data_IF_290085173446
#
_entry.id   IF_290085173446
#
_cell.length_a   1.000
_cell.length_b   1.000
_cell.length_c   1.000
_cell.angle_alpha   90.00
_cell.angle_beta   90.00
_cell.angle_gamma   90.00
#
_symmetry.space_group_name_H-M   'P 1'
#
loop_
_entity.id
_entity.type
_entity.pdbx_description
1 polymer ?
#
# COMPACT_ATOMS: atom_id res chain seq x y z
N UNK A 1 -12.26 14.97 -4.72
CA UNK A 1 -12.67 13.34 -4.58
C UNK A 1 -10.87 12.92 -4.01
N UNK A 2 -11.12 11.86 -2.77
CA UNK A 2 -10.12 11.52 -1.89
C UNK A 2 -9.58 10.07 -2.86
N UNK A 3 -8.40 9.44 -3.71
CA UNK A 3 -8.16 8.01 -3.88
C UNK A 3 -7.33 7.53 -2.90
N UNK A 4 -7.69 6.61 -2.47
CA UNK A 4 -7.33 5.40 -1.51
C UNK A 4 -6.36 4.07 -2.11
N UNK A 5 -5.30 3.60 -1.72
CA UNK A 5 -4.57 2.63 -2.43
C UNK A 5 -5.44 1.07 -1.46
N UNK A 6 -6.10 -0.06 -1.60
CA UNK A 6 -6.29 -0.82 -1.00
C UNK A 6 -5.43 -2.35 -2.03
N UNK A 7 -5.52 -2.97 -1.08
CA UNK A 7 -4.47 -4.58 -1.44
C UNK A 7 -5.31 -5.76 -0.98
N UNK A 8 -5.12 -6.53 -2.26
CA UNK A 8 -5.86 -8.06 -1.92
C UNK A 8 -4.10 -8.61 -2.21
N UNK A 9 -4.50 -9.04 -0.54
CA UNK A 9 -3.08 -10.10 -0.31
C UNK A 9 -2.96 -11.11 1.00
N UNK A 10 -2.88 -12.22 1.60
CA UNK A 10 -2.88 -12.98 2.55
C UNK A 10 -1.69 -12.61 3.42
N UNK A 11 -0.83 -11.55 3.30
CA UNK A 11 -0.13 -10.62 3.84
C UNK A 11 -0.26 -9.28 3.79
N UNK A 12 0.89 -8.56 4.75
CA UNK A 12 0.46 -7.26 4.71
C UNK A 12 0.94 -6.43 3.42
N UNK A 13 -0.03 -4.79 3.51
CA UNK A 13 0.65 -3.96 2.39
C UNK A 13 1.60 -4.03 2.04
N UNK A 14 2.08 -4.50 0.88
CA UNK A 14 3.42 -3.78 0.10
C UNK A 14 3.33 -3.87 -1.06
N UNK A 15 4.32 -3.09 -1.74
CA UNK A 15 4.42 -2.73 -3.04
C UNK A 15 5.87 -3.15 -3.75
N UNK A 16 6.14 -3.34 -5.02
CA UNK A 16 7.09 -3.96 -5.57
C UNK A 16 8.18 -3.01 -4.92
N UNK A 17 9.44 -3.59 -5.51
CA UNK A 17 10.72 -3.14 -5.64
C UNK A 17 10.90 -1.72 -6.46
N UNK A 18 10.24 -1.97 -7.93
CA UNK A 18 10.02 -1.14 -9.10
C UNK A 18 9.47 0.38 -7.78
N UNK A 19 8.22 0.52 -7.38
CA UNK A 19 7.26 0.81 -7.04
C UNK A 19 8.08 1.72 -5.56
N UNK A 20 8.56 1.05 -4.92
CA UNK A 20 9.72 1.58 -4.39
C UNK A 20 10.75 2.67 -4.58
N UNK A 21 11.47 2.26 -5.65
CA UNK A 21 12.59 2.89 -6.10
C UNK A 21 11.85 4.20 -6.92
N UNK A 22 10.04 4.20 -7.38
CA UNK A 22 10.16 5.16 -8.11
C UNK A 22 9.37 5.95 -7.22
N UNK A 23 8.80 5.58 -5.92
CA UNK A 23 8.21 6.47 -4.63
C UNK A 23 9.67 7.40 -4.40
N UNK A 24 10.90 6.82 -4.41
CA UNK A 24 11.87 7.60 -4.07
C UNK A 24 12.64 8.60 -5.39
N UNK A 25 12.31 8.48 -5.92
CA UNK A 25 12.23 9.34 -7.27
C UNK A 25 11.86 10.39 -7.02
N UNK A 26 10.21 10.29 -6.76
CA UNK A 26 9.17 11.63 -6.17
C UNK A 26 9.78 11.67 -4.86
N UNK A 27 10.23 12.13 -4.24
CA UNK A 27 10.73 12.13 -3.16
C UNK A 27 10.00 11.83 -1.77
N UNK A 28 9.28 10.49 -2.07
CA UNK A 28 8.08 10.07 -0.54
C UNK A 28 9.41 9.95 0.49
N UNK A 29 9.27 10.57 1.22
CA UNK A 29 10.01 10.78 2.69
C UNK A 29 9.95 9.52 3.27
N UNK A 30 9.00 8.15 3.58
CA UNK A 30 9.02 6.96 4.27
C UNK A 30 9.55 5.98 3.57
N UNK A 31 10.08 6.47 1.74
CA UNK A 31 10.62 5.41 0.96
C UNK A 31 11.85 5.81 1.18
N UNK A 32 12.69 6.98 1.43
CA UNK A 32 13.73 7.25 1.93
C UNK A 32 14.63 7.00 3.02
N UNK A 33 13.41 7.25 3.79
CA UNK A 33 13.68 6.46 4.82
C UNK A 33 13.94 4.73 5.30
N UNK A 34 13.03 4.19 4.63
CA UNK A 34 12.97 2.74 4.27
C UNK A 34 14.47 2.35 4.10
N UNK A 35 15.06 0.91 4.58
CA UNK A 35 15.98 0.06 3.74
C UNK A 35 15.69 -0.51 2.90
N UNK A 36 16.44 -0.05 1.69
CA UNK A 36 16.36 -0.90 0.34
C UNK A 36 17.55 -2.15 0.22
N UNK A 37 17.39 -3.25 0.95
CA UNK A 37 17.75 -4.32 1.00
C UNK A 37 18.05 -4.62 -0.76
N UNK A 38 16.86 -4.51 -1.63
CA UNK A 38 17.17 -5.32 -2.98
C UNK A 38 17.85 -4.37 -3.70
N UNK A 39 18.50 -3.01 -3.50
CA UNK A 39 19.59 -2.15 -3.92
C UNK A 39 21.13 -3.40 -3.62
N UNK A 40 21.48 -4.11 -2.47
CA UNK A 40 22.10 -4.86 -2.45
C UNK A 40 22.16 -6.18 -2.39
N UNK A 41 20.64 -6.85 -2.34
CA UNK A 41 20.46 -8.70 -2.87
C UNK A 41 19.33 -8.24 -3.98
N UNK A 42 19.21 -8.00 -5.01
CA UNK A 42 18.33 -8.16 -5.99
C UNK A 42 17.31 -9.34 -6.00
N UNK A 43 17.92 -10.46 -5.62
CA UNK A 43 17.06 -11.64 -5.75
C UNK A 43 16.58 -12.20 -4.52
N UNK A 44 16.97 -11.32 -3.25
CA UNK A 44 16.02 -11.35 -1.93
C UNK A 44 15.12 -10.58 -1.94
N UNK A 45 15.04 -9.12 -2.33
CA UNK A 45 14.24 -8.18 -2.28
C UNK A 45 13.16 -8.28 -3.20
N UNK A 46 13.15 -8.88 -4.28
CA UNK A 46 12.22 -9.47 -5.39
C UNK A 46 11.16 -10.41 -5.05
N UNK A 47 10.14 -10.42 -5.37
CA UNK A 47 9.19 -11.30 -5.19
C UNK A 47 9.09 -12.52 -4.43
N UNK A 48 10.48 -13.52 -4.84
CA UNK A 48 10.83 -14.56 -4.15
C UNK A 48 11.74 -14.91 -2.56
N UNK A 49 11.49 -13.85 -1.75
CA UNK A 49 11.59 -13.84 -0.82
C UNK A 49 10.78 -12.57 0.31
N UNK A 50 9.74 -12.86 0.68
CA UNK A 50 8.28 -12.10 0.53
C UNK A 50 8.42 -11.96 2.14
N UNK A 51 9.61 -12.24 2.88
CA UNK A 51 9.80 -11.68 4.34
C UNK A 51 10.05 -10.63 4.33
N UNK A 52 11.19 -9.95 3.59
CA UNK A 52 11.99 -8.94 3.37
C UNK A 52 11.22 -7.50 2.49
N UNK A 53 10.27 -7.96 1.70
CA UNK A 53 9.50 -7.40 1.37
C UNK A 53 8.41 -6.54 1.93
N UNK A 54 8.66 -5.16 2.75
CA UNK A 54 7.50 -4.54 3.29
C UNK A 54 7.38 -3.07 2.84
N UNK A 55 7.77 -2.29 1.37
CA UNK A 55 7.83 -1.20 0.76
C UNK A 55 6.34 -0.89 1.14
N UNK A 56 6.64 0.25 1.23
CA UNK A 56 5.72 1.48 1.34
C UNK A 56 4.50 1.00 2.21
N UNK A 57 4.77 0.12 3.45
CA UNK A 57 4.15 -0.30 4.80
C UNK A 57 3.82 1.20 5.06
N UNK A 58 4.48 1.86 5.40
CA UNK A 58 5.10 2.89 6.08
C UNK A 58 4.29 4.31 5.47
N UNK A 59 3.66 4.12 3.77
CA UNK A 59 3.55 5.30 3.59
C UNK A 59 1.27 5.34 3.78
N UNK A 60 0.86 6.69 4.03
CA UNK A 60 -0.02 6.46 4.15
C UNK A 60 -1.01 6.22 2.74
N UNK A 61 -1.78 5.30 3.04
CA UNK A 61 -2.85 5.14 1.67
C UNK A 61 -3.78 5.61 1.13
N UNK A 62 -3.71 7.35 1.17
CA UNK A 62 -4.16 8.06 0.16
C UNK A 62 -3.22 9.14 0.18
N UNK A 63 -1.69 8.68 0.56
CA UNK A 63 -1.00 9.61 -0.54
C UNK A 63 -0.53 9.75 -1.61
N UNK A 64 -0.52 10.79 -1.95
CA UNK A 64 -0.38 11.42 -3.59
C UNK A 64 0.81 10.44 -4.64
N UNK A 65 1.46 10.57 -3.99
CA UNK A 65 2.78 9.68 -4.76
C UNK A 65 2.88 8.19 -4.91
N UNK A 66 2.19 7.66 -3.75
CA UNK A 66 1.19 6.34 -3.58
C UNK A 66 0.31 5.87 -5.21
N UNK A 67 -0.69 6.78 -4.65
CA UNK A 67 -1.72 6.64 -5.89
C UNK A 67 -0.97 6.97 -7.48
N UNK A 68 -0.10 7.82 -7.77
CA UNK A 68 0.45 8.14 -8.55
C UNK A 68 1.38 6.95 -9.32
N UNK A 69 2.06 5.89 -8.16
CA UNK A 69 3.07 5.23 -8.69
C UNK A 69 1.83 4.11 -9.30
N UNK A 70 1.63 3.71 -7.96
CA UNK A 70 -0.24 2.56 -8.72
C UNK A 70 -1.03 2.87 -10.28
N UNK A 71 -1.28 4.29 -10.49
CA UNK A 71 -1.63 4.11 -11.51
C UNK A 71 -0.89 4.02 -12.48
N UNK A 72 0.84 4.53 -12.59
CA UNK A 72 1.85 5.16 -13.74
C UNK A 72 2.28 3.07 -13.91
N UNK A 73 2.66 2.72 -12.99
CA UNK A 73 2.59 1.16 -13.37
C UNK A 73 2.02 -0.24 -12.99
N UNK A 74 0.57 0.53 -12.99
CA UNK A 74 -0.49 -0.68 -12.63
C UNK A 74 0.35 -2.16 -12.09
N UNK A 75 -0.51 -3.74 -12.26
CA UNK A 75 0.24 -4.64 -11.69
C UNK A 75 1.51 -4.71 -11.52
N UNK A 76 2.45 -4.12 -12.39
CA UNK A 76 3.99 -3.93 -11.98
C UNK A 76 4.58 -3.12 -10.76
N UNK A 77 3.28 -2.03 -10.06
CA UNK A 77 3.49 -1.40 -8.37
C UNK A 77 3.24 -2.83 -7.47
N UNK A 78 2.89 -4.22 -8.02
CA UNK A 78 2.01 -5.34 -6.77
C UNK A 78 3.38 -5.64 -6.12
N UNK A 79 3.23 -5.33 -4.90
CA UNK A 79 4.26 -6.43 -3.69
C UNK A 79 4.20 -8.05 -4.01
N UNK A 80 4.67 -8.26 -3.25
CA UNK A 80 4.93 -9.80 -3.23
C UNK A 80 3.44 -10.76 -2.74
N UNK A 81 2.84 -11.28 -3.95
CA UNK A 81 1.59 -11.98 -3.77
C UNK A 81 0.24 -10.66 -3.25
N UNK A 82 0.79 -9.52 -3.76
CA UNK A 82 -0.06 -8.49 -3.62
C UNK A 82 -0.98 -7.96 -5.09
N UNK A 83 -2.08 -7.51 -4.90
CA UNK A 83 -2.82 -7.03 -6.05
C UNK A 83 -3.36 -5.70 -6.01
N UNK A 84 -2.78 -4.95 -6.14
CA UNK A 84 -3.29 -3.42 -5.66
C UNK A 84 -4.06 -2.61 -6.30
N UNK A 85 -5.05 -1.60 -5.84
CA UNK A 85 -6.02 -1.06 -6.73
C UNK A 85 -6.55 0.18 -5.97
N UNK A 86 -7.18 1.35 -7.00
CA UNK A 86 -7.30 2.67 -6.12
C UNK A 86 -8.65 2.87 -6.61
N UNK A 87 -9.18 2.81 -4.84
CA UNK A 87 -10.69 3.26 -4.95
C UNK A 87 -11.17 4.78 -4.52
N UNK A 88 -12.11 5.62 -5.03
CA UNK A 88 -12.06 7.42 -5.12
C UNK A 88 -13.39 7.07 -3.86
N UNK A 89 -12.94 7.93 -3.03
CA UNK A 89 -14.25 8.50 -2.30
C UNK A 89 -14.27 9.65 -1.85
N UNK A 90 -15.68 10.82 -1.36
CA UNK A 90 -15.60 11.65 -0.99
C UNK A 90 -14.42 12.47 -0.23
N UNK A 91 -13.98 13.86 -0.25
CA UNK A 91 -13.48 14.28 0.47
C UNK A 91 -13.51 14.64 1.88
N UNK A 92 -14.85 14.41 2.02
CA UNK A 92 -15.11 15.15 3.27
C UNK A 92 -15.60 13.53 4.53
N UNK A 93 -15.46 12.68 3.65
CA UNK A 93 -15.89 11.00 4.38
C UNK A 93 -14.31 10.71 4.91
N UNK A 94 -14.86 10.84 6.68
CA UNK A 94 -13.22 9.87 7.53
C UNK A 94 -13.53 8.37 6.98
N UNK A 95 -12.52 7.37 7.11
CA UNK A 95 -12.98 6.58 6.14
C UNK A 95 -11.76 5.28 7.19
N UNK A 96 -12.34 4.14 6.78
CA UNK A 96 -11.26 2.73 7.31
C UNK A 96 -11.46 1.64 6.36
N UNK A 97 -9.48 1.38 6.59
CA UNK A 97 -9.30 -0.04 5.98
C UNK A 97 -10.06 -1.70 6.76
N UNK A 98 -10.84 -2.50 6.17
CA UNK A 98 -10.68 -3.19 6.94
C UNK A 98 -10.61 -4.70 5.90
N UNK A 99 -10.46 -5.87 6.20
CA UNK A 99 -9.56 -6.50 5.44
C UNK A 99 -10.31 -8.14 5.74
N UNK A 100 -11.03 -8.45 4.58
CA UNK A 100 -11.39 -10.33 5.26
C UNK A 100 -11.47 -10.69 3.80
N UNK A 101 -10.50 -12.03 4.40
CA UNK A 101 -10.80 -13.25 3.51
C UNK A 101 -9.06 -12.51 2.29
N UNK A 102 -8.37 -12.22 2.54
CA UNK A 102 -7.14 -11.65 2.19
C UNK A 102 -7.69 -10.00 1.36
N UNK A 103 -8.77 -9.65 1.31
CA UNK A 103 -9.60 -8.85 0.36
C UNK A 103 -9.49 -7.63 1.05
N UNK A 104 -8.57 -6.00 1.17
CA UNK A 104 -8.69 -5.06 1.78
C UNK A 104 -9.91 -4.29 0.87
N UNK A 105 -10.63 -3.68 1.98
CA UNK A 105 -12.16 -2.89 1.86
C UNK A 105 -12.36 -1.23 2.06
N UNK A 106 -12.48 -0.37 1.66
CA UNK A 106 -12.40 0.88 1.71
C UNK A 106 -13.90 0.88 2.33
N UNK A 107 -14.06 1.65 3.58
CA UNK A 107 -15.91 1.96 4.03
C UNK A 107 -15.61 2.98 5.06
N UNK A 108 -16.72 4.31 4.99
CA UNK A 108 -16.91 5.14 5.99
C UNK A 108 -16.37 4.65 7.28
N UNK A 109 -16.22 5.60 7.77
CA UNK A 109 -15.68 5.36 9.08
C UNK A 109 -17.26 5.50 10.41
N UNK A 110 -17.72 4.98 10.62
CA UNK A 110 -19.01 5.42 11.22
C UNK A 110 -18.57 5.52 12.52
N UNK A 111 -19.64 6.13 13.45
CA UNK A 111 -19.36 6.15 14.79
C UNK A 111 -20.32 4.52 15.69
N UNK A 112 -19.48 3.94 16.54
CA UNK A 112 -20.09 3.10 17.15
C UNK A 112 -20.58 3.12 18.77
N UNK A 113 -21.37 2.28 19.01
CA UNK A 113 -21.73 2.70 20.24
C UNK A 113 -21.77 1.09 21.26
N UNK A 114 -21.32 0.85 22.13
CA UNK A 114 -21.45 -0.65 23.02
C UNK A 114 -23.06 -0.65 23.41
N UNK A 115 -23.80 -1.66 23.64
CA UNK A 115 -24.39 -2.62 24.21
C UNK A 115 -23.40 -2.82 25.40
N UNK A 116 -24.00 -2.60 26.74
CA UNK A 116 -23.30 -3.05 28.14
C UNK A 116 -23.95 -4.41 27.88
N UNK A 117 -22.88 -5.51 28.14
CA UNK A 117 -22.92 -6.64 28.67
C UNK A 117 -23.67 -6.75 29.91
#
# INVERSE_FOLDING_TARGET
MKRIVINRSYDKFCVSHKALVRLRELGQREALEEVDSGAYWPQAAGPREPSLNQYGKLIPRDDEHLVRVVEELGEAADGHAASLRIVTIPDDVNWVITKTEGIEQVSEAHRTWGGTM
#
